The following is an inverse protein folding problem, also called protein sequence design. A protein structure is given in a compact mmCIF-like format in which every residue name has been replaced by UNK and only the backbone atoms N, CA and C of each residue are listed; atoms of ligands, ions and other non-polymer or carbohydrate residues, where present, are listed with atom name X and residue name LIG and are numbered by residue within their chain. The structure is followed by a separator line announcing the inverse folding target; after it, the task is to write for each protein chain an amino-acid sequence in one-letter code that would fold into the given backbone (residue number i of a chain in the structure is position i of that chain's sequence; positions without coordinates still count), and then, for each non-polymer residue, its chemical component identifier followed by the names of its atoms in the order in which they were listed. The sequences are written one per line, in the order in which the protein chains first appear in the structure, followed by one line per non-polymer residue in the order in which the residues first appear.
data_IF_056061057957
#
_entry.id   IF_056061057957
#
_cell.length_a   1.000
_cell.length_b   1.000
_cell.length_c   1.000
_cell.angle_alpha   90.00
_cell.angle_beta   90.00
_cell.angle_gamma   90.00
#
_symmetry.space_group_name_H-M   'P 1'
#
loop_
_entity.id
_entity.type
_entity.pdbx_description
1 polymer ?
#
# COMPACT_ATOMS: atom_id res chain seq x y z
N UNK A 1 12.73 18.14 -6.98
CA UNK A 1 11.79 19.05 -7.19
C UNK A 1 11.29 20.88 -6.67
N UNK A 2 11.55 21.43 -7.48
CA UNK A 2 11.22 22.99 -6.61
C UNK A 2 9.66 23.27 -6.82
N UNK A 3 9.04 23.36 -5.37
CA UNK A 3 7.91 23.80 -4.89
C UNK A 3 8.18 25.07 -4.70
N UNK A 4 6.58 25.72 -5.85
CA UNK A 4 6.65 26.97 -5.60
C UNK A 4 5.26 27.07 -4.52
N UNK A 5 5.22 27.32 -3.19
CA UNK A 5 4.47 27.74 -2.28
C UNK A 5 4.40 29.27 -2.26
N UNK A 6 2.79 29.47 -3.21
CA UNK A 6 1.51 30.66 -3.15
C UNK A 6 1.33 30.71 -1.90
N UNK A 7 1.37 32.05 -1.67
CA UNK A 7 0.57 32.24 -0.25
C UNK A 7 -1.03 32.21 -0.25
N UNK A 8 -1.64 31.14 -0.47
CA UNK A 8 -2.97 30.48 -0.59
C UNK A 8 -3.41 29.90 0.76
N UNK A 9 -2.73 29.73 1.89
CA UNK A 9 -2.92 28.53 3.13
C UNK A 9 -4.25 29.04 3.61
N UNK A 10 -4.42 30.53 3.77
CA UNK A 10 -5.67 31.12 4.46
C UNK A 10 -7.09 31.15 3.64
N UNK A 11 -7.35 30.53 2.24
CA UNK A 11 -8.53 30.10 1.76
C UNK A 11 -9.37 29.03 1.90
N UNK A 12 -8.26 27.85 2.16
CA UNK A 12 -8.89 26.62 2.43
C UNK A 12 -9.99 26.45 3.44
N UNK A 13 -9.73 26.75 4.63
CA UNK A 13 -10.47 26.48 5.91
C UNK A 13 -11.93 27.27 5.98
N UNK A 14 -12.29 28.26 4.77
CA UNK A 14 -13.17 29.27 4.48
C UNK A 14 -13.91 28.42 3.57
N UNK A 15 -13.86 28.00 2.48
CA UNK A 15 -14.50 27.25 1.46
C UNK A 15 -14.95 25.88 1.78
N UNK A 16 -14.08 25.03 2.75
CA UNK A 16 -14.78 23.75 3.36
C UNK A 16 -15.72 24.16 4.54
N UNK A 17 -15.57 25.11 5.17
CA UNK A 17 -16.61 25.74 6.51
C UNK A 17 -17.78 26.11 5.82
N UNK A 18 -17.77 26.55 4.89
CA UNK A 18 -19.40 26.55 3.99
C UNK A 18 -20.09 25.96 3.32
N UNK A 19 -19.71 24.53 3.02
CA UNK A 19 -20.44 23.51 3.03
C UNK A 19 -20.73 22.74 3.54
N UNK A 20 -20.28 22.98 5.10
CA UNK A 20 -20.63 21.92 6.48
C UNK A 20 -21.82 22.99 7.22
N UNK A 21 -21.86 24.33 6.89
CA UNK A 21 -22.92 25.13 7.72
C UNK A 21 -24.04 25.05 7.03
N UNK A 22 -24.72 24.38 5.96
CA UNK A 22 -25.93 24.18 4.85
C UNK A 22 -26.23 22.62 5.16
N UNK A 23 -25.85 21.80 6.70
CA UNK A 23 -26.55 20.84 7.09
C UNK A 23 -26.96 20.82 8.73
N UNK A 24 -27.99 21.54 8.87
CA UNK A 24 -28.20 21.49 10.29
C UNK A 24 -28.46 19.70 10.29
N UNK A 25 -28.07 19.70 11.80
CA UNK A 25 -29.16 18.33 12.50
C UNK A 25 -29.66 17.29 11.79
N UNK A 26 -29.24 16.13 11.93
CA UNK A 26 -29.09 14.60 11.86
C UNK A 26 -28.70 14.11 12.64
N UNK A 27 -28.94 14.21 14.28
CA UNK A 27 -28.71 13.07 15.14
C UNK A 27 -28.81 11.75 15.06
N UNK A 28 -28.42 11.02 15.39
CA UNK A 28 -28.68 9.49 16.20
C UNK A 28 -27.70 8.41 15.63
N UNK A 29 -26.54 8.44 15.23
CA UNK A 29 -26.13 6.81 14.61
C UNK A 29 -25.79 6.48 16.45
N UNK A 30 -26.27 5.48 16.61
CA UNK A 30 -26.27 4.82 17.99
C UNK A 30 -24.56 3.84 17.54
N UNK A 31 -23.93 4.00 18.94
CA UNK A 31 -22.59 3.47 18.97
C UNK A 31 -22.60 1.87 17.97
N UNK A 32 -21.92 1.75 16.78
CA UNK A 32 -22.06 0.46 16.23
C UNK A 32 -21.04 -0.65 17.36
N UNK A 33 -21.48 -1.67 17.70
CA UNK A 33 -21.35 -2.60 18.72
C UNK A 33 -19.11 -3.19 17.76
N UNK A 34 -18.34 -2.58 18.45
CA UNK A 34 -17.46 -3.33 17.98
C UNK A 34 -17.29 -4.66 18.03
N UNK A 35 -16.95 -5.16 16.44
CA UNK A 35 -17.50 -6.33 16.72
C UNK A 35 -15.92 -7.11 17.63
N UNK A 36 -16.43 -8.24 18.30
CA UNK A 36 -15.55 -8.63 19.21
C UNK A 36 -14.95 -9.85 18.25
N UNK A 37 -13.54 -9.32 18.31
CA UNK A 37 -12.34 -10.95 17.40
C UNK A 37 -12.08 -11.71 18.64
N UNK A 38 -12.55 -12.86 18.13
CA UNK A 38 -12.67 -13.96 19.04
C UNK A 38 -11.37 -14.71 18.18
N UNK A 39 -10.05 -15.01 18.95
CA UNK A 39 -8.43 -15.64 18.41
C UNK A 39 -8.98 -16.50 18.85
N UNK A 40 -9.06 -17.94 18.05
CA UNK A 40 -8.75 -19.22 18.03
C UNK A 40 -7.65 -19.59 19.19
N UNK A 41 -7.80 -20.55 19.86
CA UNK A 41 -6.89 -21.32 20.77
C UNK A 41 -5.69 -21.65 19.82
N UNK A 42 -5.56 -22.25 18.61
CA UNK A 42 -4.38 -22.53 18.14
C UNK A 42 -3.58 -21.06 17.73
N UNK A 43 -4.68 -20.23 17.36
CA UNK A 43 -4.12 -19.03 16.74
C UNK A 43 -3.21 -18.37 17.82
N UNK A 44 -3.61 -18.45 19.09
CA UNK A 44 -2.89 -17.65 20.43
C UNK A 44 -1.73 -18.69 20.83
N UNK A 45 -1.96 -19.81 20.96
CA UNK A 45 -0.91 -20.60 20.94
C UNK A 45 -0.01 -20.81 20.05
N UNK A 46 0.38 -20.68 18.71
CA UNK A 46 1.25 -20.38 17.33
C UNK A 46 1.83 -18.76 17.70
N UNK A 47 0.73 -17.79 18.03
CA UNK A 47 1.54 -16.44 18.61
C UNK A 47 2.36 -16.71 19.27
N UNK A 48 2.16 -17.20 20.90
CA UNK A 48 3.14 -17.50 21.76
C UNK A 48 4.44 -18.50 21.60
N UNK A 49 3.97 -19.02 20.83
CA UNK A 49 5.36 -20.25 20.34
C UNK A 49 6.19 -19.56 19.48
N UNK A 50 5.68 -18.42 18.41
CA UNK A 50 6.29 -17.91 17.37
C UNK A 50 7.13 -16.58 18.71
N UNK A 51 6.43 -16.26 19.51
CA UNK A 51 7.06 -15.10 20.29
C UNK A 51 8.18 -15.85 21.24
N UNK A 52 8.18 -16.99 21.44
CA UNK A 52 8.55 -17.98 22.65
C UNK A 52 10.16 -18.14 22.27
N UNK A 53 9.93 -18.74 20.72
CA UNK A 53 11.03 -19.65 19.86
C UNK A 53 12.32 -18.62 20.02
N UNK A 54 12.12 -17.31 19.95
CA UNK A 54 13.42 -16.39 20.47
C UNK A 54 14.56 -16.26 21.40
N UNK A 55 14.38 -18.10 22.37
CA UNK A 55 15.47 -18.07 22.82
C UNK A 55 16.99 -18.16 21.74
N UNK A 56 17.06 -18.36 20.56
CA UNK A 56 18.16 -17.47 19.72
C UNK A 56 18.41 -16.71 19.58
N UNK A 57 19.85 -16.08 19.68
CA UNK A 57 20.60 -15.12 20.04
C UNK A 57 20.00 -13.94 19.35
N UNK A 58 19.52 -13.80 18.20
CA UNK A 58 18.98 -12.72 16.95
C UNK A 58 17.38 -12.92 17.20
N UNK A 59 16.73 -11.51 17.04
CA UNK A 59 15.24 -12.16 16.75
C UNK A 59 14.06 -12.70 16.11
N UNK A 60 13.29 -13.19 15.82
CA UNK A 60 12.69 -13.97 14.65
C UNK A 60 12.61 -13.41 13.36
N UNK A 61 12.72 -14.68 12.77
CA UNK A 61 11.40 -13.58 10.97
C UNK A 61 10.86 -14.53 10.59
N UNK A 62 9.79 -14.22 11.09
CA UNK A 62 8.06 -15.26 10.55
C UNK A 62 7.78 -14.45 9.01
N UNK A 63 7.55 -16.23 8.47
CA UNK A 63 6.68 -15.21 7.08
C UNK A 63 5.92 -16.19 7.51
N UNK A 64 4.41 -15.00 7.11
CA UNK A 64 2.97 -16.01 7.07
C UNK A 64 2.60 -16.38 5.76
N UNK A 65 2.32 -17.66 5.61
CA UNK A 65 2.00 -18.04 4.01
C UNK A 65 0.63 -19.02 4.32
N UNK A 66 0.09 -19.29 3.05
CA UNK A 66 -1.40 -19.89 2.90
C UNK A 66 -2.14 -19.43 1.93
N UNK A 67 -3.15 -20.15 1.46
CA UNK A 67 -4.36 -19.68 0.75
C UNK A 67 -4.70 -17.90 1.03
N UNK A 68 -5.67 -17.88 -0.22
CA UNK A 68 -6.59 -16.21 -0.48
C UNK A 68 -7.73 -16.28 0.77
N UNK A 69 -7.56 -15.37 1.49
CA UNK A 69 -8.69 -15.48 2.65
C UNK A 69 -8.73 -15.75 4.21
N UNK A 70 -7.31 -16.99 3.88
CA UNK A 70 -7.02 -17.68 5.11
C UNK A 70 -6.87 -17.06 6.44
N UNK A 71 -6.71 -15.41 6.16
CA UNK A 71 -6.51 -15.08 8.02
C UNK A 71 -5.15 -14.32 7.75
N UNK A 72 -4.25 -14.70 6.95
CA UNK A 72 -2.77 -14.29 6.88
C UNK A 72 -2.63 -12.94 7.85
N UNK A 73 -3.25 -11.48 7.23
CA UNK A 73 -2.69 -10.54 7.65
C UNK A 73 -3.41 -10.21 8.96
N UNK A 74 -4.38 -10.87 9.21
CA UNK A 74 -5.20 -10.83 11.15
C UNK A 74 -4.32 -11.84 11.72
N UNK A 75 -3.95 -12.77 11.30
CA UNK A 75 -2.69 -13.16 12.22
C UNK A 75 -1.58 -12.84 12.53
N UNK A 76 -0.98 -12.32 11.28
CA UNK A 76 0.52 -11.09 11.40
C UNK A 76 -0.01 -10.33 12.31
N UNK A 77 -0.69 -9.28 11.85
CA UNK A 77 -1.68 -8.54 13.48
C UNK A 77 -1.50 -9.11 14.53
N UNK A 78 -2.20 -10.33 14.90
CA UNK A 78 -1.94 -11.09 15.96
C UNK A 78 -0.44 -11.45 16.73
N UNK A 79 -0.04 -11.33 15.71
CA UNK A 79 1.79 -12.03 16.13
C UNK A 79 2.37 -10.52 16.14
N UNK A 80 1.75 -9.28 15.52
CA UNK A 80 2.64 -8.53 15.77
C UNK A 80 2.60 -7.89 17.37
N UNK A 81 1.11 -7.90 17.57
CA UNK A 81 1.01 -7.61 18.99
C UNK A 81 1.09 -8.36 20.45
N UNK A 82 1.74 -9.26 19.70
CA UNK A 82 2.23 -10.66 20.78
C UNK A 82 3.75 -10.00 20.77
N UNK A 83 4.31 -9.78 19.98
CA UNK A 83 5.68 -9.48 19.74
C UNK A 83 6.37 -8.13 20.28
N UNK A 84 5.36 -7.17 20.37
CA UNK A 84 5.43 -5.84 20.98
C UNK A 84 5.83 -5.59 22.07
N UNK A 85 5.51 -6.30 23.20
CA UNK A 85 5.40 -6.51 24.44
C UNK A 85 7.32 -6.59 25.06
N UNK A 86 7.84 -7.46 24.10
CA UNK A 86 8.90 -8.17 24.42
C UNK A 86 9.99 -7.10 23.19
N UNK A 87 10.27 -6.86 22.46
CA UNK A 87 10.96 -6.29 21.77
C UNK A 87 10.48 -4.21 21.85
N UNK A 88 9.31 -4.20 22.07
CA UNK A 88 9.56 -2.52 21.94
C UNK A 88 9.10 -2.30 20.63
N UNK A 89 9.60 -2.73 19.84
CA UNK A 89 9.43 -2.39 17.99
C UNK A 89 9.57 -4.07 17.18
N UNK A 90 8.61 -3.95 16.29
CA UNK A 90 8.49 -4.83 15.33
C UNK A 90 8.39 -4.47 13.61
N UNK A 91 9.73 -5.30 13.10
CA UNK A 91 9.34 -4.57 11.88
C UNK A 91 8.19 -5.56 10.92
N UNK A 92 7.79 -5.28 10.22
CA UNK A 92 6.50 -5.41 8.97
C UNK A 92 6.61 -5.21 7.85
N UNK A 93 7.32 -6.13 6.79
CA UNK A 93 7.48 -6.52 5.28
C UNK A 93 6.48 -6.81 4.96
N UNK A 94 5.19 -6.24 4.20
CA UNK A 94 4.21 -6.17 3.16
C UNK A 94 4.73 -6.33 1.75
N UNK A 95 4.55 -7.67 1.66
CA UNK A 95 4.62 -8.03 0.55
C UNK A 95 3.10 -8.25 -0.94
N UNK A 96 2.23 -8.17 0.25
CA UNK A 96 0.93 -7.91 -1.01
C UNK A 96 0.60 -6.55 -1.22
N UNK A 97 0.47 -6.36 -2.93
CA UNK A 97 0.66 -5.48 -3.73
C UNK A 97 -0.98 -5.41 -3.77
N UNK A 98 -1.68 -6.06 -3.87
CA UNK A 98 -3.26 -6.15 -3.69
C UNK A 98 -3.57 -5.81 -2.70
N UNK A 99 -3.51 -6.13 -1.74
CA UNK A 99 -4.71 -5.66 -0.23
C UNK A 99 -3.58 -5.44 0.76
N UNK A 100 -2.36 -4.18 0.57
CA UNK A 100 -1.53 -3.86 1.75
C UNK A 100 -2.09 -3.76 2.93
N UNK A 101 -1.51 -3.68 4.48
CA UNK A 101 -2.03 -3.67 5.45
C UNK A 101 -1.60 -1.74 5.84
N UNK A 102 -0.45 -1.49 6.19
CA UNK A 102 -0.57 -0.51 6.04
C UNK A 102 -0.39 0.69 5.24
N UNK A 103 -0.12 0.96 3.78
CA UNK A 103 0.07 1.04 2.27
C UNK A 103 -0.64 1.06 1.53
N UNK A 104 -1.10 2.27 0.72
CA UNK A 104 -1.75 2.23 -0.55
C UNK A 104 -1.45 0.71 -1.68
N UNK A 105 -2.47 0.29 -2.07
CA UNK A 105 -2.62 -0.11 -3.24
C UNK A 105 -1.15 0.00 -4.12
N UNK A 106 -0.67 -1.61 -4.66
CA UNK A 106 0.78 -1.25 -5.39
C UNK A 106 2.05 -0.96 -5.28
N UNK A 107 2.13 -1.32 -3.70
CA UNK A 107 3.32 -1.20 -3.10
C UNK A 107 3.33 -1.92 -2.33
N UNK A 108 5.25 -2.49 -2.06
CA UNK A 108 5.56 -3.22 -1.28
C UNK A 108 6.40 -1.95 -0.42
N UNK A 109 5.93 -2.59 0.82
CA UNK A 109 6.37 -1.72 1.92
C UNK A 109 6.81 -2.18 3.13
N UNK A 110 7.99 -1.89 3.96
CA UNK A 110 8.50 -1.96 5.12
C UNK A 110 8.27 -0.97 6.38
N UNK A 111 7.80 -1.33 7.30
CA UNK A 111 7.47 -0.41 8.36
C UNK A 111 8.04 -1.13 9.89
N UNK A 112 8.56 -0.02 10.32
CA UNK A 112 8.83 -0.52 11.59
C UNK A 112 7.65 0.01 12.58
N UNK A 113 6.67 -0.85 13.90
CA UNK A 113 5.85 -0.50 14.19
C UNK A 113 6.07 -0.50 16.01
N UNK A 114 5.86 0.50 16.34
CA UNK A 114 6.11 0.34 18.20
C UNK A 114 4.36 0.18 18.77
N UNK A 115 3.83 0.49 18.24
CA UNK A 115 2.74 0.55 19.02
C UNK A 115 1.29 -0.38 18.66
N UNK A 116 1.40 -1.18 19.58
CA UNK A 116 -0.27 -2.35 19.24
C UNK A 116 -1.33 -2.13 18.68
N UNK A 117 -1.73 -2.77 17.99
CA UNK A 117 -2.96 -2.75 16.81
C UNK A 117 -3.98 -2.54 17.95
N UNK A 118 -5.00 -1.88 17.82
CA UNK A 118 -6.19 -1.72 18.70
C UNK A 118 -7.25 -1.98 17.71
N UNK A 119 -7.51 -2.14 16.37
CA UNK A 119 -8.05 -2.71 15.01
C UNK A 119 -7.49 -3.55 14.46
N UNK A 120 -7.53 -5.12 14.66
CA UNK A 120 -7.62 -6.46 13.96
C UNK A 120 -8.13 -6.25 12.60
N UNK A 121 -9.40 -5.69 12.43
CA UNK A 121 -9.90 -6.00 11.07
C UNK A 121 -9.65 -4.70 10.14
N UNK A 122 -9.33 -3.53 10.32
CA UNK A 122 -9.02 -2.38 9.76
C UNK A 122 -8.41 -1.40 9.97
N UNK A 123 -7.07 -2.20 10.01
CA UNK A 123 -5.70 -1.21 9.96
C UNK A 123 -5.53 0.01 9.59
N UNK A 124 -5.18 0.94 10.19
CA UNK A 124 -5.15 2.60 9.56
C UNK A 124 -3.94 2.57 8.57
N UNK A 125 -3.70 3.51 7.56
CA UNK A 125 -2.10 3.64 6.76
C UNK A 125 -1.26 3.84 7.90
N UNK A 126 0.09 3.78 7.67
CA UNK A 126 0.86 4.43 8.38
C UNK A 126 2.22 4.66 7.41
N UNK A 127 2.80 5.41 8.28
CA UNK A 127 4.40 5.81 7.78
C UNK A 127 4.85 4.56 7.35
N UNK A 128 5.73 4.41 5.98
CA UNK A 128 6.33 3.26 5.87
C UNK A 128 7.93 3.52 5.77
N UNK A 129 9.12 2.80 6.09
CA UNK A 129 10.12 3.00 6.78
C UNK A 129 10.81 3.32 5.35
N UNK A 130 10.17 2.12 4.24
CA UNK A 130 10.85 1.90 3.30
C UNK A 130 9.50 1.29 2.12
N UNK A 131 9.28 2.15 1.32
CA UNK A 131 8.44 1.72 0.35
C UNK A 131 9.02 1.83 -1.11
N UNK A 132 8.70 0.32 -1.53
CA UNK A 132 9.06 0.63 -3.63
C UNK A 132 7.44 0.48 -4.40
N UNK A 133 7.18 1.01 -5.25
CA UNK A 133 6.20 1.21 -6.00
C UNK A 133 6.24 0.28 -6.99
N UNK A 134 5.39 -0.75 -7.09
CA UNK A 134 5.51 -1.68 -7.95
C UNK A 134 4.40 -1.79 -8.99
N UNK A 135 3.41 -0.27 -8.60
CA UNK A 135 2.60 0.09 -9.67
C UNK A 135 1.07 -0.99 -10.34
N UNK A 136 1.57 -2.13 -9.46
CA UNK A 136 -0.16 -2.97 -10.00
C UNK A 136 -0.23 -3.90 -8.95
N UNK A 137 -1.63 -4.25 -8.97
CA UNK A 137 -2.29 -5.06 -7.62
C UNK A 137 -1.67 -6.66 -7.60
N UNK A 138 -1.28 -7.22 -9.12
CA UNK A 138 -1.00 -8.37 -9.39
C UNK A 138 0.79 -8.20 -9.23
N UNK A 139 1.00 -9.16 -8.99
CA UNK A 139 2.69 -9.38 -9.19
C UNK A 139 2.69 -10.59 -10.20
N UNK A 140 2.05 -10.99 -10.83
CA UNK A 140 1.84 -12.31 -11.72
C UNK A 140 2.08 -11.31 -13.23
N UNK A 141 1.73 -10.10 -13.42
CA UNK A 141 2.30 -9.00 -14.69
C UNK A 141 3.91 -9.12 -14.81
N UNK A 142 4.67 -8.61 -13.42
CA UNK A 142 6.33 -8.53 -13.82
C UNK A 142 6.99 -9.65 -12.52
N UNK A 143 6.54 -10.85 -12.53
CA UNK A 143 7.30 -11.81 -11.04
C UNK A 143 8.80 -10.92 -10.81
N UNK A 144 9.80 -10.80 -11.77
CA UNK A 144 11.08 -10.44 -11.63
C UNK A 144 11.05 -9.35 -10.78
N UNK A 145 10.12 -7.93 -11.60
CA UNK A 145 10.14 -6.88 -11.03
C UNK A 145 10.09 -6.64 -9.32
N UNK A 146 8.57 -7.74 -9.38
CA UNK A 146 8.33 -7.74 -7.98
C UNK A 146 9.18 -8.52 -7.05
N UNK A 147 9.56 -9.41 -6.84
CA UNK A 147 10.73 -10.13 -6.30
C UNK A 147 11.97 -9.14 -6.32
N UNK A 148 12.86 -8.68 -7.37
CA UNK A 148 13.58 -7.09 -6.62
C UNK A 148 13.09 -6.59 -5.90
N UNK A 149 11.86 -6.36 -5.72
CA UNK A 149 11.09 -4.69 -4.89
C UNK A 149 11.20 -5.60 -3.42
N UNK A 150 10.71 -6.88 -3.40
CA UNK A 150 10.51 -7.53 -2.28
C UNK A 150 12.45 -7.88 -1.50
N UNK A 151 13.31 -8.18 -1.94
CA UNK A 151 14.64 -8.63 -2.14
C UNK A 151 15.49 -6.94 -1.75
N UNK A 152 15.39 -6.09 -2.64
CA UNK A 152 15.38 -4.59 -2.02
C UNK A 152 15.44 -4.18 -0.77
N UNK A 153 13.68 -4.60 -0.32
CA UNK A 153 13.23 -4.18 1.08
C UNK A 153 13.66 -4.57 1.98
N UNK A 154 14.23 -6.60 2.00
CA UNK A 154 14.34 -7.08 2.57
C UNK A 154 16.10 -6.99 3.06
N UNK A 155 17.37 -6.49 2.24
CA UNK A 155 17.81 -6.07 2.07
C UNK A 155 18.16 -4.99 3.11
N UNK A 156 17.49 -4.14 2.84
CA UNK A 156 17.67 -2.72 3.45
C UNK A 156 17.07 -3.08 5.19
N UNK A 157 16.69 -4.29 5.41
CA UNK A 157 16.39 -4.79 6.83
C UNK A 157 17.29 -5.09 7.67
N UNK A 158 18.12 -6.21 6.68
CA UNK A 158 19.36 -6.46 7.19
C UNK A 158 20.14 -5.91 7.39
N UNK A 159 20.74 -4.95 6.26
CA UNK A 159 21.80 -3.97 6.74
C UNK A 159 21.46 -3.48 8.16
N UNK A 160 20.32 -2.67 8.22
CA UNK A 160 19.42 -1.64 9.05
C UNK A 160 19.60 -2.48 10.35
N UNK A 161 19.06 -3.42 10.53
CA UNK A 161 18.87 -3.60 11.83
C UNK A 161 19.15 -5.50 12.60
N UNK A 162 20.32 -6.16 11.15
CA UNK A 162 21.02 -7.33 10.94
C UNK A 162 22.14 -7.11 11.15
N UNK A 163 22.85 -6.39 10.52
CA UNK A 163 24.15 -6.45 10.27
C UNK A 163 24.79 -4.49 10.60
N UNK A 164 23.96 -3.97 11.15
CA UNK A 164 23.90 -2.32 11.00
C UNK A 164 24.02 -1.86 12.79
N UNK A 165 24.10 -1.04 13.37
CA UNK A 165 24.18 -0.10 14.43
C UNK A 165 22.88 0.15 15.45
N UNK A 166 21.29 -0.20 14.11
CA UNK A 166 20.63 -0.46 14.88
C UNK A 166 20.11 -1.34 15.81
N UNK A 167 19.35 -1.29 17.01
CA UNK A 167 19.15 -2.37 17.84
C UNK A 167 18.00 -3.69 16.95
N UNK A 168 18.67 -4.59 16.81
CA UNK A 168 18.05 -5.85 16.05
C UNK A 168 16.31 -6.01 16.42
N UNK A 169 15.47 -5.98 15.35
CA UNK A 169 14.40 -6.54 15.40
C UNK A 169 13.82 -7.62 14.79
N UNK A 170 12.54 -8.16 15.22
CA UNK A 170 11.55 -9.32 15.01
C UNK A 170 11.24 -8.70 13.66
N UNK A 171 11.49 -9.84 12.87
CA UNK A 171 10.45 -9.25 11.47
C UNK A 171 9.29 -10.22 11.15
N UNK A 172 8.16 -9.64 10.65
CA UNK A 172 6.91 -10.16 9.99
C UNK A 172 6.79 -9.86 8.79
N UNK A 173 7.16 -11.48 7.73
CA UNK A 173 6.23 -11.24 6.12
C UNK A 173 5.32 -11.40 6.21
N UNK A 174 4.47 -10.37 5.60
CA UNK A 174 3.17 -10.89 4.85
C UNK A 174 2.49 -11.06 3.96
N UNK A 175 2.74 -12.38 3.65
CA UNK A 175 2.43 -12.24 1.68
C UNK A 175 1.27 -12.85 1.32
N UNK A 176 0.90 -12.68 -0.40
CA UNK A 176 0.08 -12.96 -0.57
C UNK A 176 -0.52 -14.32 -0.35
N UNK A 177 -1.93 -14.62 -1.18
CA UNK A 177 -2.33 -15.72 -1.27
C UNK A 177 -1.91 -16.73 -2.24
N UNK A 178 -0.39 -17.09 -2.37
CA UNK A 178 -0.31 -17.90 -3.46
C UNK A 178 0.02 -19.01 -3.12
N UNK A 179 -0.32 -20.06 -3.89
CA UNK A 179 -0.54 -21.42 -3.60
C UNK A 179 -0.17 -22.49 -4.48
N UNK A 180 -0.05 -21.89 -5.73
CA UNK A 180 -0.19 -22.45 -7.29
C UNK A 180 0.28 -21.24 -8.57
N UNK A 181 0.91 -22.13 -8.51
CA UNK A 181 1.55 -21.42 -10.97
C UNK A 181 2.21 -20.52 -9.95
N UNK A 182 2.75 -19.41 -10.93
CA UNK A 182 3.84 -18.73 -10.42
C UNK A 182 4.02 -17.83 -9.69
N UNK A 183 2.68 -17.49 -8.59
CA UNK A 183 2.88 -17.30 -7.54
C UNK A 183 3.34 -18.23 -6.44
N UNK A 184 3.08 -19.79 -6.45
CA UNK A 184 3.68 -20.42 -5.66
C UNK A 184 5.44 -20.46 -6.04
N UNK A 185 5.68 -20.59 -7.19
CA UNK A 185 6.89 -20.36 -7.64
C UNK A 185 7.50 -18.80 -6.79
N UNK A 186 7.63 -17.85 -7.19
CA UNK A 186 7.45 -16.51 -6.37
C UNK A 186 7.41 -16.91 -5.07
N UNK A 187 6.39 -17.54 -3.79
CA UNK A 187 6.59 -17.71 -3.17
C UNK A 187 8.31 -18.53 -2.73
N UNK A 188 8.22 -19.64 -2.93
CA UNK A 188 9.68 -20.47 -2.70
C UNK A 188 10.69 -19.32 -3.02
N UNK A 189 10.79 -18.55 -3.86
CA UNK A 189 11.75 -17.93 -4.22
C UNK A 189 12.34 -16.91 -2.84
N UNK A 190 11.01 -15.87 -2.31
CA UNK A 190 11.21 -15.92 -1.44
C UNK A 190 11.49 -16.54 -0.04
N UNK A 191 10.89 -17.38 0.13
CA UNK A 191 11.62 -18.26 0.98
C UNK A 191 12.80 -18.62 1.37
N UNK A 192 13.79 -19.06 0.28
CA UNK A 192 14.99 -19.31 -0.12
C UNK A 192 15.97 -18.07 0.36
N UNK A 193 15.00 -16.97 -0.07
CA UNK A 193 15.82 -15.48 -0.04
C UNK A 193 15.81 -15.21 0.96
N UNK A 194 14.91 -14.99 1.72
CA UNK A 194 14.54 -14.66 3.56
C UNK A 194 15.26 -15.42 4.27
N UNK A 195 15.50 -17.10 4.53
CA UNK A 195 16.08 -17.85 4.82
C UNK A 195 14.89 -17.56 6.04
N UNK A 196 13.80 -17.53 6.33
CA UNK A 196 13.15 -17.40 7.94
C UNK A 196 13.98 -18.19 8.71
N UNK A 197 13.41 -17.87 10.17
CA UNK A 197 13.65 -18.48 11.33
C UNK A 197 12.23 -19.19 11.83
N UNK A 198 11.57 -18.74 11.31
CA UNK A 198 10.23 -19.40 11.31
C UNK A 198 8.66 -19.12 10.51
N UNK A 199 8.24 -20.73 10.26
CA UNK A 199 7.14 -20.43 8.80
C UNK A 199 5.38 -20.78 9.28
N UNK A 200 5.02 -19.71 9.35
CA UNK A 200 3.26 -20.17 10.01
C UNK A 200 2.89 -20.47 8.18
N UNK A 201 2.17 -21.61 8.10
CA UNK A 201 1.17 -21.80 7.52
C UNK A 201 0.10 -21.73 7.74
N UNK A 202 -1.03 -21.34 6.98
CA UNK A 202 -2.83 -21.05 7.86
C UNK A 202 -3.10 -21.95 6.75
N UNK A 203 -3.67 -23.54 7.14
CA UNK A 203 -4.42 -24.05 5.93
C UNK A 203 -6.14 -23.61 5.94
N UNK A 204 -6.61 -24.17 4.93
CA UNK A 204 -8.26 -24.05 4.40
C UNK A 204 -8.61 -25.27 4.44
N UNK A 205 -9.98 -25.93 4.82
CA UNK A 205 -10.55 -26.97 4.98
C UNK A 205 -10.45 -27.86 3.21
N UNK A 206 -10.25 -26.97 1.92
CA UNK A 206 -10.61 -27.34 0.87
C UNK A 206 -8.94 -28.12 0.66
N UNK A 207 -8.54 -29.28 0.27
CA UNK A 207 -6.86 -29.60 0.86
C UNK A 207 -6.21 -29.03 -0.72
N UNK A 208 -6.82 -29.25 -1.41
CA UNK A 208 -6.49 -28.73 -2.96
C UNK A 208 -5.78 -27.67 -3.02
N UNK A 209 -6.47 -26.67 -2.06
CA UNK A 209 -6.09 -25.34 -2.40
C UNK A 209 -5.08 -24.72 -1.21
N UNK A 210 -4.32 -25.66 -0.32
CA UNK A 210 -3.28 -25.67 0.37
C UNK A 210 -1.98 -25.39 -0.05
N UNK A 211 -1.10 -24.94 0.33
CA UNK A 211 0.36 -24.85 0.19
C UNK A 211 1.04 -26.96 0.44
N UNK A 212 1.87 -27.35 -0.07
CA UNK A 212 1.98 -28.75 0.38
C UNK A 212 3.00 -28.36 1.37
N UNK A 213 2.72 -30.01 2.10
CA UNK A 213 3.33 -30.26 3.47
C UNK A 213 4.82 -29.97 3.50
N UNK A 214 4.82 -29.64 4.59
CA UNK A 214 6.65 -29.51 5.02
C UNK A 214 7.47 -28.24 4.24
N UNK A 215 8.57 -28.57 4.38
CA UNK A 215 9.86 -27.72 4.22
C UNK A 215 9.60 -27.60 2.21
N UNK A 216 8.66 -26.88 1.60
CA UNK A 216 8.32 -27.26 0.07
C UNK A 216 9.60 -26.69 -0.74
N UNK A 217 10.30 -25.49 -0.22
CA UNK A 217 11.26 -24.85 -0.69
C UNK A 217 13.10 -25.38 -0.63
N UNK A 218 13.05 -26.14 0.27
CA UNK A 218 13.98 -26.79 0.90
C UNK A 218 14.68 -27.90 0.09
N UNK A 219 15.84 -28.08 -0.58
CA UNK A 219 16.87 -29.30 -0.98
C UNK A 219 16.23 -30.55 0.47
N UNK A 220 16.49 -31.41 -0.23
CA UNK A 220 16.60 -32.93 1.10
C UNK A 220 18.09 -32.88 2.08
N UNK A 221 17.83 -33.16 3.04
CA UNK A 221 18.87 -32.45 4.27
C UNK A 221 19.31 -31.16 4.59
N UNK A 222 18.52 -30.13 3.93
CA UNK A 222 19.18 -28.84 4.81
C UNK A 222 18.25 -28.96 6.22
N UNK A 223 18.50 -28.14 7.03
CA UNK A 223 18.16 -27.76 8.62
C UNK A 223 16.91 -26.72 7.72
N UNK A 224 16.14 -26.34 8.39
CA UNK A 224 14.96 -25.76 7.98
C UNK A 224 14.25 -24.37 9.55
N UNK A 225 13.54 -23.98 8.54
CA UNK A 225 12.46 -23.44 9.77
C UNK A 225 11.80 -24.38 11.00
N UNK A 226 11.44 -23.46 11.63
CA UNK A 226 10.73 -23.91 12.55
C UNK A 226 9.13 -23.86 12.25
N UNK A 227 8.29 -24.76 11.52
CA UNK A 227 7.42 -24.89 10.99
C UNK A 227 5.70 -24.82 11.41
N UNK A 228 5.21 -23.74 11.66
CA UNK A 228 3.68 -23.89 12.71
C UNK A 228 3.06 -24.00 11.73
N UNK A 229 1.91 -24.95 11.36
CA UNK A 229 0.64 -25.09 11.01
C UNK A 229 -0.42 -24.92 11.71
N UNK A 230 -1.24 -24.33 10.96
CA UNK A 230 -3.11 -23.41 12.16
C UNK A 230 -3.60 -23.78 10.53
N UNK A 231 -4.74 -23.86 11.99
CA UNK A 231 -6.18 -23.99 10.47
C UNK A 231 -6.47 -22.37 10.43
N UNK A 232 -7.30 -22.20 9.30
CA UNK A 232 -7.99 -20.96 9.33
C UNK A 232 -9.60 -21.12 10.03
N UNK A 233 -10.04 -20.12 10.66
CA UNK A 233 -11.02 -20.14 11.57
C UNK A 233 -12.16 -20.25 11.00
N UNK A 234 -12.53 -21.60 11.21
CA UNK A 234 -14.35 -22.16 11.00
C UNK A 234 -15.42 -21.20 10.94
N UNK A 235 -15.36 -20.37 9.57
CA UNK A 235 -17.03 -19.54 9.27
C UNK A 235 -18.00 -20.80 9.05
N UNK A 236 -18.75 -21.05 10.41
CA UNK A 236 -19.91 -21.38 10.38
C UNK A 236 -21.05 -21.32 8.69
N UNK A 237 -21.07 -22.47 8.77
CA UNK A 237 -21.77 -22.20 7.07
C UNK A 237 -23.58 -21.57 7.54
N UNK A 238 -23.94 -21.39 8.33
CA UNK A 238 -25.19 -20.83 9.50
C UNK A 238 -24.65 -19.09 8.96
N UNK A 239 -23.82 -18.54 9.15
CA UNK A 239 -23.35 -17.23 9.12
C UNK A 239 -23.02 -16.73 7.67
N UNK A 240 -22.87 -17.46 6.08
CA UNK A 240 -22.37 -17.29 5.60
C UNK A 240 -22.98 -15.82 4.78
N UNK A 241 -24.48 -15.64 5.07
CA UNK A 241 -25.25 -14.49 4.69
C UNK A 241 -24.70 -13.61 4.84
N UNK A 242 -24.06 -13.06 6.30
CA UNK A 242 -23.51 -11.85 6.74
C UNK A 242 -21.85 -12.08 6.50
N UNK A 243 -21.69 -12.76 6.14
CA UNK A 243 -20.18 -12.52 5.47
C UNK A 243 -20.17 -12.04 4.37
N UNK A 244 -20.05 -10.40 4.33
CA UNK A 244 -20.26 -9.31 3.14
C UNK A 244 -18.69 -10.05 2.38
N UNK A 245 -18.91 -10.80 1.18
CA UNK A 245 -17.61 -11.01 0.35
C UNK A 245 -17.02 -10.38 0.71
N UNK A 246 -15.43 -9.99 1.14
CA UNK A 246 -14.73 -9.06 1.11
C UNK A 246 -14.58 -9.00 -0.13
N UNK A 247 -15.13 -7.78 -1.02
CA UNK A 247 -14.56 -7.01 -1.84
C UNK A 247 -13.58 -6.17 -2.31
N UNK A 248 -12.61 -7.23 -2.71
CA UNK A 248 -11.37 -6.79 -3.19
C UNK A 248 -11.21 -5.22 -3.19
N UNK A 249 -11.94 -4.86 -4.50
CA UNK A 249 -12.43 -3.84 -5.00
C UNK A 249 -12.26 -2.68 -4.09
N UNK A 250 -13.87 -2.36 -3.84
CA UNK A 250 -13.87 -1.81 -2.57
C UNK A 250 -13.26 -1.57 -1.68
N UNK A 251 -12.52 -2.78 -1.47
CA UNK A 251 -11.58 -2.54 -0.19
C UNK A 251 -9.66 -1.61 -0.52
N UNK A 252 -9.41 -1.58 -1.59
CA UNK A 252 -8.34 -1.06 -2.58
C UNK A 252 -9.10 0.36 -2.51
N UNK A 253 -9.94 0.74 -3.13
CA UNK A 253 -10.72 1.86 -3.48
C UNK A 253 -10.60 2.56 -1.85
N UNK A 254 -11.04 2.01 -1.32
CA UNK A 254 -11.52 2.57 0.44
C UNK A 254 -9.73 3.20 0.87
N UNK A 255 -8.66 2.06 0.47
CA UNK A 255 -7.93 2.39 0.79
C UNK A 255 -6.99 3.50 0.08
N UNK A 256 -6.84 3.74 -1.33
CA UNK A 256 -6.59 4.90 -2.15
C UNK A 256 -7.29 6.29 -1.28
N UNK A 257 -8.89 5.99 -1.42
CA UNK A 257 -9.29 7.50 -0.54
C UNK A 257 -9.14 7.47 0.94
N UNK A 258 -9.01 6.49 1.83
CA UNK A 258 -8.50 6.91 3.01
C UNK A 258 -6.63 7.87 2.62
N UNK A 259 -5.78 7.02 2.07
CA UNK A 259 -4.28 7.46 1.29
C UNK A 259 -4.76 9.37 1.51
N UNK A 260 -5.66 9.88 0.35
CA UNK A 260 -5.95 10.80 -0.25
C UNK A 260 -6.47 11.91 0.81
N UNK A 261 -6.99 11.54 1.55
CA UNK A 261 -7.59 11.79 3.04
C UNK A 261 -6.79 12.94 3.54
N UNK A 262 -5.64 12.08 3.72
CA UNK A 262 -4.41 12.87 4.38
C UNK A 262 -3.77 13.98 3.58
N UNK A 263 -4.37 14.40 2.75
CA UNK A 263 -3.83 15.75 2.09
C UNK A 263 -4.75 16.64 2.93
N UNK A 264 -5.21 16.49 3.92
CA UNK A 264 -6.40 17.50 4.54
C UNK A 264 -5.93 17.31 6.05
N UNK A 265 -5.54 18.35 6.70
CA UNK A 265 -5.75 18.35 7.85
C UNK A 265 -5.92 17.61 9.16
N UNK A 266 -6.26 16.68 9.78
CA UNK A 266 -7.20 15.75 10.71
C UNK A 266 -8.51 16.87 11.39
N UNK A 267 -8.70 18.20 11.69
CA UNK A 267 -9.92 18.58 12.27
C UNK A 267 -10.87 18.87 10.96
N UNK A 268 -10.08 18.38 9.84
CA UNK A 268 -11.42 18.37 8.69
C UNK A 268 -12.09 18.12 8.36
N UNK A 269 -13.14 16.99 8.91
CA UNK A 269 -14.24 16.29 8.69
C UNK A 269 -14.53 15.92 7.06
N UNK A 270 -13.78 14.97 6.16
CA UNK A 270 -14.54 14.77 5.50
C UNK A 270 -15.34 13.05 5.25
N UNK A 271 -16.65 13.55 5.37
CA UNK A 271 -17.71 12.13 5.95
C UNK A 271 -17.79 11.05 4.82
N UNK A 272 -17.97 11.82 3.17
CA UNK A 272 -18.25 11.60 2.14
C UNK A 272 -17.09 11.14 0.89
N UNK A 273 -17.26 10.31 0.29
CA UNK A 273 -16.50 10.15 -0.87
C UNK A 273 -16.51 11.60 -1.69
N UNK A 274 -17.60 12.28 -2.20
CA UNK A 274 -18.31 13.28 -2.49
C UNK A 274 -17.57 14.53 -2.05
N UNK A 275 -17.48 14.70 -0.86
CA UNK A 275 -16.79 15.94 0.00
C UNK A 275 -15.63 15.59 -0.22
N UNK A 276 -14.75 14.39 -0.13
CA UNK A 276 -12.87 14.16 -0.47
C UNK A 276 -12.83 15.04 -2.06
N UNK A 277 -14.00 13.99 -2.82
CA UNK A 277 -13.41 14.45 -4.13
C UNK A 277 -13.58 16.14 -4.56
N UNK A 278 -14.61 16.69 -4.06
CA UNK A 278 -14.54 18.08 -4.32
C UNK A 278 -13.33 19.10 -3.15
N UNK A 279 -12.92 18.39 -1.95
CA UNK A 279 -12.06 19.05 -1.25
C UNK A 279 -10.58 18.82 -2.65
N UNK A 280 -10.30 17.37 -2.90
CA UNK A 280 -9.37 17.10 -3.48
C UNK A 280 -9.29 18.64 -5.19
N UNK A 281 -10.59 18.61 -5.19
CA UNK A 281 -10.49 19.77 -6.47
C UNK A 281 -10.66 21.56 -6.29
N UNK A 282 -10.72 21.16 -4.97
CA UNK A 282 -9.93 22.58 -4.47
C UNK A 282 -8.47 23.15 -3.98
N UNK A 283 -7.97 21.88 -3.70
CA UNK A 283 -7.01 22.06 -3.27
C UNK A 283 -5.46 22.68 -3.84
N UNK A 284 -4.94 23.81 -3.89
CA UNK A 284 -3.42 23.83 -4.26
C UNK A 284 -2.90 23.18 -4.59
N UNK A 285 -2.49 22.18 -5.97
CA UNK A 285 -1.61 21.55 -6.53
C UNK A 285 -0.05 21.90 -6.48
N UNK A 286 0.80 21.34 -5.87
CA UNK A 286 2.05 21.16 -5.95
C UNK A 286 2.50 21.54 -7.35
N UNK A 287 3.34 22.84 -8.00
CA UNK A 287 3.78 22.71 -9.27
C UNK A 287 5.30 22.28 -8.90
N UNK A 288 5.18 21.90 -10.30
CA UNK A 288 6.85 20.66 -10.59
C UNK A 288 6.68 21.13 -11.95
N UNK A 289 8.23 21.51 -12.36
CA UNK A 289 8.68 21.62 -13.60
C UNK A 289 9.46 20.18 -14.31
N UNK A 290 8.46 20.01 -15.37
CA UNK A 290 8.62 19.05 -16.16
C UNK A 290 9.84 18.38 -16.24
N UNK A 291 11.43 19.46 -16.29
CA UNK A 291 12.81 19.45 -16.59
C UNK A 291 13.27 18.78 -14.96
N UNK A 292 12.59 18.79 -14.02
CA UNK A 292 13.03 18.33 -12.89
C UNK A 292 12.79 17.26 -12.41
N UNK A 293 11.37 16.16 -13.11
CA UNK A 293 11.42 15.12 -12.89
C UNK A 293 11.54 13.81 -14.16
N UNK A 294 11.76 12.87 -13.64
CA UNK A 294 12.10 11.47 -14.96
C UNK A 294 10.47 10.74 -14.74
N UNK A 295 10.27 10.49 -16.01
CA UNK A 295 9.02 9.53 -16.01
C UNK A 295 9.48 8.22 -15.96
N UNK A 296 9.32 6.86 -15.64
CA UNK A 296 9.06 5.77 -15.79
C UNK A 296 7.94 5.36 -15.72
N UNK A 297 7.55 4.62 -16.82
CA UNK A 297 6.64 3.98 -17.60
C UNK A 297 6.76 2.22 -17.20
N UNK A 298 6.13 1.46 -15.58
CA UNK A 298 6.17 0.78 -14.89
C UNK A 298 5.87 -0.64 -15.70
N UNK A 299 4.82 -0.73 -16.70
CA UNK A 299 4.26 -1.67 -17.06
C UNK A 299 3.63 -1.83 -18.42
N UNK A 300 4.02 -0.82 -19.33
CA UNK A 300 3.72 -0.16 -20.58
C UNK A 300 4.78 0.66 -21.25
N UNK A 301 4.99 0.61 -22.34
CA UNK A 301 6.02 1.50 -23.27
C UNK A 301 5.03 2.18 -23.54
N UNK A 302 5.25 3.39 -23.43
CA UNK A 302 4.60 4.78 -24.10
C UNK A 302 5.46 5.75 -25.03
N UNK A 303 5.36 5.79 -26.39
CA UNK A 303 5.97 6.75 -27.04
C UNK A 303 6.73 7.91 -26.58
N UNK A 304 7.86 8.29 -26.69
CA UNK A 304 8.12 9.69 -26.19
C UNK A 304 7.67 11.01 -26.25
N UNK A 305 6.24 11.21 -27.17
CA UNK A 305 5.57 12.35 -27.34
C UNK A 305 4.45 12.17 -26.60
N UNK A 306 3.99 10.98 -26.11
CA UNK A 306 2.69 10.35 -25.75
C UNK A 306 2.88 10.38 -23.75
N UNK A 307 4.48 10.66 -23.13
CA UNK A 307 4.52 10.73 -22.08
C UNK A 307 3.99 11.47 -21.09
N UNK A 308 3.51 12.74 -21.44
CA UNK A 308 3.26 13.98 -20.59
C UNK A 308 1.45 13.33 -21.00
N UNK A 309 1.21 13.39 -21.76
CA UNK A 309 -0.33 12.79 -22.15
C UNK A 309 -0.95 11.95 -21.37
N UNK A 310 0.04 10.44 -21.24
CA UNK A 310 -0.51 9.71 -20.68
C UNK A 310 0.00 9.87 -18.86
N UNK A 311 0.70 10.73 -18.12
CA UNK A 311 -0.26 11.31 -17.12
C UNK A 311 -0.57 11.45 -16.78
N UNK A 312 -1.86 12.28 -17.42
CA UNK A 312 -2.95 13.23 -17.01
C UNK A 312 -4.28 12.68 -16.27
N UNK A 313 -4.33 13.05 -15.19
CA UNK A 313 -5.60 12.65 -14.48
C UNK A 313 -5.00 10.99 -13.70
N UNK A 314 -4.20 10.45 -13.27
CA UNK A 314 -3.28 9.39 -12.94
C UNK A 314 -3.04 9.38 -11.72
N UNK A 315 -2.88 8.14 -11.31
CA UNK A 315 -1.68 7.82 -9.73
C UNK A 315 -0.63 7.59 -10.33
N UNK A 316 0.76 8.02 -9.68
CA UNK A 316 1.77 7.92 -9.50
C UNK A 316 2.76 7.72 -8.49
N UNK A 317 3.59 7.29 -8.43
CA UNK A 317 4.63 6.98 -7.30
C UNK A 317 5.18 8.17 -7.24
N UNK A 318 5.78 9.06 -6.00
CA UNK A 318 6.72 9.55 -5.92
C UNK A 318 8.14 9.58 -5.82
N UNK A 319 9.14 9.26 -6.57
CA UNK A 319 10.25 8.26 -6.15
C UNK A 319 11.77 9.10 -5.98
N UNK A 320 12.39 8.61 -5.55
CA UNK A 320 13.57 9.36 -5.72
C UNK A 320 14.49 8.23 -5.99
N UNK A 321 15.35 8.55 -7.01
CA UNK A 321 16.62 7.86 -7.38
C UNK A 321 17.79 7.57 -6.10
N UNK A 322 18.45 6.07 -6.71
CA UNK A 322 19.00 5.66 -5.73
C UNK A 322 20.55 5.75 -6.14
N UNK A 323 21.34 6.96 -6.26
CA UNK A 323 22.14 7.02 -7.04
C UNK A 323 22.30 7.00 -8.43
N UNK A 324 23.73 6.71 -9.26
CA UNK A 324 23.58 6.96 -10.72
C UNK A 324 22.69 5.34 -10.79
N UNK A 325 22.06 5.28 -11.64
CA UNK A 325 21.19 4.21 -12.88
C UNK A 325 22.36 3.72 -13.64
N UNK A 326 23.37 3.02 -13.04
CA UNK A 326 24.13 2.36 -13.91
C UNK A 326 23.33 0.69 -14.08
N UNK A 327 22.86 0.83 -14.85
CA UNK A 327 22.30 -1.08 -15.60
C UNK A 327 21.51 -1.16 -14.64
N UNK A 328 20.41 -1.28 -14.23
CA UNK A 328 19.03 -2.09 -14.57
C UNK A 328 18.97 -2.57 -13.09
N UNK A 329 19.56 -2.22 -11.82
CA UNK A 329 19.82 -2.66 -10.89
C UNK A 329 19.42 -2.13 -9.38
N UNK A 330 19.19 -0.43 -9.89
CA UNK A 330 18.77 0.02 -8.27
C UNK A 330 17.37 0.83 -8.48
N UNK A 331 15.96 -0.29 -7.50
CA UNK A 331 15.20 0.08 -7.17
C UNK A 331 14.83 1.59 -6.67
N UNK A 332 14.38 2.40 -7.02
CA UNK A 332 13.84 3.89 -6.68
C UNK A 332 12.98 3.49 -5.23
N UNK A 333 13.29 4.28 -4.34
CA UNK A 333 12.56 4.51 -3.11
C UNK A 333 11.41 5.47 -3.46
N UNK A 334 9.97 4.67 -3.18
CA UNK A 334 9.00 5.93 -3.78
C UNK A 334 8.23 6.63 -2.28
N UNK A 335 8.74 7.62 -1.99
CA UNK A 335 7.93 8.58 -0.97
C UNK A 335 6.81 8.63 -0.70
N UNK A 336 5.54 7.94 -1.75
CA UNK A 336 4.23 8.12 -2.14
C UNK A 336 3.61 8.06 -2.95
N UNK A 337 2.32 8.66 -2.71
CA UNK A 337 1.34 8.12 -3.97
C UNK A 337 1.06 9.27 -4.48
N UNK A 338 1.45 10.19 -5.54
CA UNK A 338 0.65 11.68 -6.10
C UNK A 338 -0.52 11.12 -7.17
N UNK A 339 -1.39 12.54 -7.32
CA UNK A 339 -2.33 12.71 -8.54
C UNK A 339 -2.14 13.33 -9.60
N UNK A 340 -1.66 13.20 -10.66
CA UNK A 340 -1.34 14.52 -11.60
C UNK A 340 -2.39 14.82 -11.98
N UNK A 341 -2.68 16.12 -11.23
CA UNK A 341 -3.57 16.58 -11.58
C UNK A 341 -4.38 17.18 -12.85
N UNK A 342 -3.06 17.62 -13.44
CA UNK A 342 -3.14 18.08 -15.10
C UNK A 342 -1.52 18.64 -15.42
N UNK A 343 -1.36 18.97 -16.72
CA UNK A 343 0.34 19.33 -17.13
C UNK A 343 -0.44 20.03 -18.23
N UNK A 344 0.57 21.43 -17.83
CA UNK A 344 1.07 22.78 -18.77
C UNK A 344 2.36 22.26 -19.50
N UNK A 345 2.03 21.82 -20.74
CA UNK A 345 3.11 21.44 -21.46
C UNK A 345 4.09 22.56 -22.34
N UNK A 346 3.17 23.77 -22.38
CA UNK A 346 3.71 24.80 -22.96
C UNK A 346 4.23 25.52 -21.81
N UNK A 347 4.25 25.54 -20.80
CA UNK A 347 4.60 26.14 -19.26
C UNK A 347 5.79 25.41 -18.96
N UNK A 348 5.53 23.93 -19.21
CA UNK A 348 6.63 22.78 -18.46
C UNK A 348 5.93 22.61 -17.31
N UNK A 349 4.83 22.69 -16.76
CA UNK A 349 4.62 22.51 -15.32
C UNK A 349 3.63 21.01 -14.75
N UNK A 350 3.77 20.47 -14.33
CA UNK A 350 2.99 19.42 -13.60
C UNK A 350 2.36 19.83 -12.29
N UNK A 351 1.23 19.74 -12.21
CA UNK A 351 0.44 20.05 -11.62
C UNK A 351 -0.04 18.99 -10.56
N UNK A 352 0.46 18.44 -9.34
CA UNK A 352 0.75 17.22 -8.60
C UNK A 352 -0.31 17.37 -7.11
N UNK A 353 -1.57 16.51 -6.73
CA UNK A 353 -2.22 16.72 -5.75
C UNK A 353 -1.36 15.21 -4.94
N UNK A 354 -0.86 15.62 -3.18
CA UNK A 354 -0.49 14.50 -2.65
C UNK A 354 -0.19 15.03 -1.29
N UNK A 355 -0.47 13.45 -0.25
CA UNK A 355 -0.41 13.84 0.99
C UNK A 355 1.28 14.30 1.95
N UNK A 356 2.01 13.24 0.50
CA UNK A 356 3.33 13.38 0.66
C UNK A 356 4.08 14.76 1.78
N UNK A 357 4.70 15.04 2.27
CA UNK A 357 5.52 15.89 3.29
C UNK A 357 6.06 16.89 1.90
N UNK A 358 6.33 18.43 2.18
CA UNK A 358 7.20 19.32 1.05
C UNK A 358 8.68 18.28 1.79
N UNK A 359 9.18 18.25 2.50
CA UNK A 359 10.25 17.85 2.82
C UNK A 359 10.73 16.65 2.25
N UNK A 360 10.28 15.92 1.57
CA UNK A 360 10.36 14.50 0.90
C UNK A 360 10.04 14.67 -0.54
N UNK A 361 8.83 15.25 -0.94
CA UNK A 361 8.57 16.23 -2.15
C UNK A 361 10.15 16.86 -2.58
N UNK A 362 10.77 17.46 -2.42
CA UNK A 362 11.98 17.91 -3.09
C UNK A 362 12.72 17.07 -3.04
N UNK A 363 12.65 15.87 -2.40
CA UNK A 363 13.60 14.88 -2.92
C UNK A 363 13.58 13.80 -3.95
N UNK A 364 11.82 14.46 -4.13
CA UNK A 364 11.60 13.34 -5.65
C UNK A 364 12.28 14.16 -6.92
N UNK A 365 12.49 12.74 -7.54
CA UNK A 365 13.18 13.43 -9.31
C UNK A 365 12.33 12.37 -10.14
N UNK A 366 11.54 11.23 -9.68
CA UNK A 366 10.65 10.08 -10.50
C UNK A 366 9.51 10.30 -10.24
N UNK A 367 8.84 9.79 -11.66
CA UNK A 367 7.39 9.58 -11.43
C UNK A 367 7.45 8.59 -12.19
N UNK A 368 6.96 7.32 -11.31
CA UNK A 368 6.31 5.93 -11.73
C UNK A 368 4.82 5.98 -11.35
N UNK A 369 4.67 5.56 -12.81
CA UNK A 369 3.25 5.56 -13.36
C UNK A 369 3.01 4.19 -13.85
N UNK A 370 2.03 3.52 -12.95
CA UNK A 370 1.74 2.15 -12.69
C UNK A 370 0.20 2.05 -13.75
N UNK A 371 -0.26 0.62 -12.98
CA UNK A 371 -1.80 0.60 -13.39
C UNK A 371 -3.07 0.89 -12.34
N UNK A 372 -2.32 1.63 -11.42
CA UNK A 372 -3.19 1.33 -9.76
C UNK A 372 -4.16 2.97 -10.58
N UNK A 373 -5.00 2.58 -10.48
CA UNK A 373 -6.62 3.64 -11.07
C UNK A 373 -6.69 4.73 -10.18
N UNK A 374 -7.40 6.31 -10.19
CA UNK A 374 -8.30 6.77 -9.58
C UNK A 374 -9.29 6.36 -9.02
N UNK A 375 -9.64 5.81 -7.81
CA UNK A 375 -11.08 6.01 -7.38
C UNK A 375 -12.19 6.42 -7.98
N UNK A 376 -12.97 5.85 -8.50
CA UNK A 376 -14.25 6.47 -9.68
C UNK A 376 -15.24 7.30 -8.65
N UNK A 377 -15.40 6.89 -7.31
CA UNK A 377 -16.05 8.41 -6.68
C UNK A 377 -15.28 9.58 -6.67
N UNK A 378 -13.72 9.37 -6.81
CA UNK A 378 -13.40 10.52 -6.40
C UNK A 378 -13.54 11.35 -8.22
N UNK A 379 -13.21 10.75 -9.40
CA UNK A 379 -13.69 11.38 -10.05
C UNK A 379 -14.78 12.40 -10.93
N UNK A 380 -15.89 11.51 -10.16
CA UNK A 380 -17.27 11.86 -10.59
C UNK A 380 -17.76 13.35 -9.85
N UNK A 381 -17.07 14.03 -10.04
CA UNK A 381 -17.98 15.53 -9.85
C UNK A 381 -18.33 16.23 -10.79
N UNK A 382 -19.63 16.33 -10.62
CA UNK A 382 -20.60 16.98 -11.81
C UNK A 382 -20.10 18.76 -11.61
N UNK A 383 -20.32 19.24 -12.94
CA UNK A 383 -19.90 20.97 -13.19
C UNK A 383 -18.68 21.39 -11.98
N UNK A 384 -17.61 20.47 -12.00
CA UNK A 384 -16.38 20.59 -11.91
C UNK A 384 -15.22 20.64 -13.03
N UNK A 385 -14.99 21.99 -13.89
CA UNK A 385 -13.69 22.36 -14.56
C UNK A 385 -12.38 22.04 -14.08
N UNK A 386 -11.45 21.34 -14.21
CA UNK A 386 -10.41 21.70 -13.38
C UNK A 386 -9.31 22.57 -14.32
N UNK A 387 -9.10 23.60 -13.29
CA UNK A 387 -8.63 24.39 -14.14
C UNK A 387 -7.18 24.66 -14.63
N UNK A 388 -6.80 23.03 -14.18
CA UNK A 388 -4.95 22.61 -14.48
C UNK A 388 -4.93 22.00 -15.55
N UNK A 389 -6.42 21.45 -16.34
CA UNK A 389 -6.68 20.62 -17.51
C UNK A 389 -5.41 21.51 -18.85
N UNK A 390 -4.84 21.16 -19.04
CA UNK A 390 -4.63 21.69 -20.64
C UNK A 390 -5.59 22.17 -21.45
N UNK A 391 -5.55 23.48 -22.04
CA UNK A 391 -6.54 23.81 -22.81
C UNK A 391 -6.93 22.93 -23.94
N UNK A 392 -5.99 22.39 -24.53
CA UNK A 392 -6.20 21.42 -25.82
C UNK A 392 -6.76 20.02 -25.44
N UNK A 393 -7.32 19.85 -24.47
CA UNK A 393 -8.16 18.53 -24.14
C UNK A 393 -9.32 19.34 -24.82
N UNK A 394 -9.75 20.52 -23.76
CA UNK A 394 -11.42 20.74 -23.64
C UNK A 394 -11.81 21.31 -25.66
N UNK A 395 -10.40 21.78 -26.37
CA UNK A 395 -10.73 22.10 -27.70
C UNK A 395 -10.85 20.80 -28.53
N UNK A 396 -10.55 19.89 -28.55
CA UNK A 396 -10.70 18.31 -29.11
C UNK A 396 -12.50 17.94 -28.50
N UNK A 397 -13.26 18.35 -27.39
CA UNK A 397 -14.30 17.67 -27.27
C UNK A 397 -15.42 18.98 -27.51
N UNK A 398 -15.13 19.92 -28.39
CA UNK A 398 -15.83 20.86 -28.56
C UNK A 398 -16.35 20.45 -30.56
N UNK A 399 -15.15 20.23 -31.01
CA UNK A 399 -15.38 19.88 -32.32
C UNK A 399 -15.86 18.51 -32.64
N UNK A 400 -16.39 17.39 -31.11
CA UNK A 400 -17.05 16.21 -31.62
C UNK A 400 -18.06 16.31 -31.27
N UNK A 401 -19.00 17.79 -30.47
CA UNK A 401 -20.46 17.98 -30.48
C UNK A 401 -20.85 18.35 -31.57
N UNK A 402 -20.46 19.19 -32.64
CA UNK A 402 -20.96 20.12 -33.22
C UNK A 402 -21.11 19.11 -34.45
N UNK A 403 -20.77 17.66 -34.52
CA UNK A 403 -21.42 17.02 -35.78
C UNK A 403 -22.14 15.67 -35.59
N UNK A 404 -23.15 15.97 -34.34
CA UNK A 404 -24.39 15.27 -34.38
C UNK A 404 -25.66 16.25 -33.99
#
# INVERSE_FOLDING_TARGET
MRVCTGELAVSLAATVACFARERGAMAGASPSARAEVVVPPDWAAATATAAAASSEPAPPVVVVCGPKNAGKSTFSRLLLNSLLPRYGRVGYLDTDVGQPEFSPPGCLSFHVVDEALTDLLNPTLRECERCCFFGDISSKRDPETYLNCLFHLYDYFVEKYRSGASEPLPLIVNTPGWVKGAGFDMLVEMLRYICPTIVVQIRISAQSKNLPDGMFWLDCGQTGPNMINIDAPFHDALNRSLLIQKDSYGMRERRLIEYFKQCFPSDISLTTNKELAYGLTSLPPYEVSISDVMVIHLHCQVPPSEVWHSLNATIVGLAISCGTIEAGRSIPWCAGLGIIRGIDVQRGILYVITPVPLEHLQRVDLLLQGLIEIPKSLLQVRGCVSPYMPTNVLHRISERDINT
#
